data_IF_285027811305
#
_entry.id   IF_285027811305
#
_cell.length_a   1.000
_cell.length_b   1.000
_cell.length_c   1.000
_cell.angle_alpha   90.00
_cell.angle_beta   90.00
_cell.angle_gamma   90.00
#
_symmetry.space_group_name_H-M   'P 1'
#
loop_
_entity.id
_entity.type
_entity.pdbx_description
1 polymer ?
#
# COMPACT_ATOMS: atom_id res chain seq x y z
N UNK A 1 -17.08 -1.08 -13.86
CA UNK A 1 -17.01 -0.64 -12.36
C UNK A 1 -15.95 0.63 -12.16
N UNK A 2 -16.04 2.01 -11.78
CA UNK A 2 -15.27 2.54 -11.82
C UNK A 2 -14.27 2.61 -10.97
N UNK A 3 -12.82 2.43 -11.52
CA UNK A 3 -11.70 1.93 -10.67
C UNK A 3 -11.37 3.62 -9.90
N UNK A 4 -11.43 4.45 -9.00
CA UNK A 4 -10.57 6.02 -8.67
C UNK A 4 -9.22 5.38 -7.35
N UNK A 5 -8.62 5.83 -7.93
CA UNK A 5 -7.12 5.90 -7.28
C UNK A 5 -6.86 7.48 -6.14
N UNK A 6 -7.80 8.26 -6.72
CA UNK A 6 -7.80 9.74 -6.03
C UNK A 6 -7.12 9.61 -4.58
N UNK A 7 -7.92 8.95 -3.55
CA UNK A 7 -7.74 8.77 -2.68
C UNK A 7 -6.78 8.22 -2.14
N UNK A 8 -6.27 7.30 -2.79
CA UNK A 8 -4.72 6.48 -2.93
C UNK A 8 -3.92 7.46 -2.98
N UNK A 9 -3.88 7.99 -4.52
CA UNK A 9 -2.47 9.14 -4.48
C UNK A 9 -2.35 9.79 -3.39
N UNK A 10 -3.75 10.56 -2.65
CA UNK A 10 -3.38 11.55 -1.65
C UNK A 10 -3.35 10.67 -0.37
N UNK A 11 -3.28 10.06 -0.32
CA UNK A 11 -2.38 8.73 0.90
C UNK A 11 -0.85 9.13 0.28
N UNK A 12 -0.40 8.74 -0.30
CA UNK A 12 0.90 8.39 -0.80
C UNK A 12 1.26 9.81 -0.92
N UNK A 13 0.99 10.92 -1.02
CA UNK A 13 1.40 12.15 -1.22
C UNK A 13 1.77 12.84 0.57
N UNK A 14 0.52 12.60 1.39
CA UNK A 14 0.82 12.37 2.49
C UNK A 14 1.41 11.67 3.24
N UNK A 15 1.98 10.24 3.21
CA UNK A 15 3.17 9.53 3.36
C UNK A 15 4.34 10.06 3.24
N UNK A 16 4.71 10.44 2.01
CA UNK A 16 6.01 11.10 1.28
C UNK A 16 6.34 12.46 2.19
N UNK A 17 5.58 13.57 2.40
CA UNK A 17 5.71 14.30 2.84
C UNK A 17 5.77 14.23 4.27
N UNK A 18 4.97 13.56 5.08
CA UNK A 18 5.58 13.15 6.49
C UNK A 18 6.51 12.69 6.91
N UNK A 19 6.80 11.78 6.39
CA UNK A 19 8.45 10.88 5.89
C UNK A 19 9.65 12.04 5.66
N UNK A 20 9.05 12.71 5.28
CA UNK A 20 10.76 13.68 4.84
C UNK A 20 10.59 14.69 5.37
N UNK A 21 9.48 15.26 6.45
CA UNK A 21 9.18 16.23 6.98
C UNK A 21 10.22 15.50 9.14
N UNK A 22 9.69 14.27 8.75
CA UNK A 22 10.42 13.24 10.27
C UNK A 22 11.74 13.46 9.93
N UNK A 23 12.31 13.34 8.62
CA UNK A 23 13.83 12.77 8.76
C UNK A 23 14.80 14.18 9.26
N UNK A 24 13.97 15.62 8.93
CA UNK A 24 14.62 16.85 9.86
C UNK A 24 14.10 17.67 10.98
N UNK A 25 13.23 16.01 12.28
CA UNK A 25 13.28 16.42 13.30
C UNK A 25 14.27 16.16 14.44
N UNK A 26 14.20 16.75 15.59
CA UNK A 26 15.14 16.51 16.30
C UNK A 26 14.14 15.37 17.05
N UNK A 27 15.15 14.24 17.54
CA UNK A 27 14.24 13.06 18.10
C UNK A 27 13.98 13.30 19.48
N UNK A 28 12.81 12.76 19.78
CA UNK A 28 11.97 13.14 21.14
C UNK A 28 11.29 14.54 21.29
N UNK A 29 11.28 15.43 20.11
CA UNK A 29 10.15 16.42 19.89
C UNK A 29 8.59 15.78 19.63
N UNK A 30 8.16 17.14 19.46
CA UNK A 30 6.36 16.37 19.43
C UNK A 30 6.11 16.61 17.90
N UNK A 31 7.09 17.22 17.14
CA UNK A 31 7.23 17.29 15.98
C UNK A 31 7.47 15.77 15.15
N UNK A 32 8.25 15.31 16.18
CA UNK A 32 8.89 13.84 15.81
C UNK A 32 7.69 12.86 15.77
N UNK A 33 7.39 12.89 16.87
CA UNK A 33 6.33 12.33 17.31
C UNK A 33 4.67 12.19 16.40
N UNK A 34 4.40 13.33 15.81
CA UNK A 34 3.49 14.09 15.45
C UNK A 34 3.65 12.85 13.94
N UNK A 35 4.88 13.25 13.29
CA UNK A 35 5.19 13.14 12.16
C UNK A 35 5.44 11.20 11.72
N UNK A 36 5.84 10.80 13.12
CA UNK A 36 6.01 9.66 13.28
C UNK A 36 4.19 8.56 13.19
N UNK A 37 3.81 9.16 14.03
CA UNK A 37 2.40 8.94 13.93
C UNK A 37 1.44 9.08 12.42
N UNK A 38 1.59 10.02 11.73
CA UNK A 38 1.30 9.96 10.46
C UNK A 38 2.07 9.28 9.44
N UNK A 39 3.02 9.04 9.69
CA UNK A 39 3.96 7.90 8.80
C UNK A 39 3.31 6.29 8.95
N UNK A 40 2.68 5.92 10.25
CA UNK A 40 2.14 5.13 11.13
C UNK A 40 1.13 4.57 9.92
N UNK A 41 0.29 5.61 9.95
CA UNK A 41 -1.34 5.44 9.60
C UNK A 41 -1.36 5.77 8.23
N UNK A 42 -0.75 6.87 7.98
CA UNK A 42 -0.67 6.40 6.09
C UNK A 42 0.03 4.85 5.59
N UNK A 43 0.78 4.43 6.07
CA UNK A 43 1.09 3.11 6.15
C UNK A 43 0.38 2.03 5.87
N UNK A 44 -0.64 2.69 6.60
CA UNK A 44 -1.80 1.37 7.31
C UNK A 44 -3.03 1.32 6.43
N UNK A 45 -3.29 2.89 6.25
CA UNK A 45 -4.30 3.33 5.00
C UNK A 45 -3.83 2.66 3.72
N UNK A 46 -2.64 3.20 3.21
CA UNK A 46 -1.94 2.66 1.95
C UNK A 46 -2.32 1.11 1.49
N UNK A 47 -1.84 0.36 2.98
CA UNK A 47 -1.96 -1.15 2.51
C UNK A 47 -3.50 -1.53 2.23
N UNK A 48 -4.43 -1.23 3.37
CA UNK A 48 -5.52 -1.32 3.36
C UNK A 48 -6.37 -0.85 1.53
N UNK A 49 -5.76 0.17 0.84
CA UNK A 49 -6.19 0.56 0.07
C UNK A 49 -5.81 0.15 -1.15
N UNK A 50 -4.60 -0.24 -1.45
CA UNK A 50 -3.75 -1.61 -2.06
C UNK A 50 -4.35 -2.16 -2.45
N UNK A 51 -4.93 -3.77 -1.35
CA UNK A 51 -5.80 -4.91 -1.60
C UNK A 51 -7.09 -4.10 -1.93
N UNK A 52 -7.14 -3.17 -1.56
CA UNK A 52 -9.12 -2.97 -2.00
C UNK A 52 -8.82 -2.37 -3.24
N UNK A 53 -8.35 -2.20 -3.95
CA UNK A 53 -7.68 -1.77 -5.45
C UNK A 53 -7.98 -3.01 -6.29
N UNK A 54 -6.63 -3.34 -6.01
CA UNK A 54 -6.19 -4.65 -6.58
C UNK A 54 -7.01 -5.59 -6.49
N UNK A 55 -8.23 -5.77 -5.60
CA UNK A 55 -9.70 -6.76 -6.06
C UNK A 55 -10.11 -5.98 -6.79
N UNK A 56 -10.33 -4.87 -7.23
CA UNK A 56 -11.59 -4.26 -8.33
C UNK A 56 -10.94 -4.57 -9.47
N UNK A 57 -9.46 -4.39 -9.77
CA UNK A 57 -8.71 -4.53 -10.78
C UNK A 57 -8.91 -6.54 -11.21
N UNK A 58 -8.81 -6.76 -10.07
CA UNK A 58 -9.22 -8.64 -10.20
C UNK A 58 -10.15 -9.07 -10.78
N UNK A 59 -11.18 -8.24 -10.64
CA UNK A 59 -12.97 -8.79 -11.00
C UNK A 59 -12.67 -8.89 -12.63
N UNK A 60 -11.72 -8.00 -13.34
CA UNK A 60 -12.27 -8.24 -14.60
C UNK A 60 -11.39 -9.66 -15.16
N UNK A 61 -10.71 -10.30 -14.90
CA UNK A 61 -10.04 -11.48 -14.94
C UNK A 61 -10.94 -12.67 -14.63
N UNK A 62 -11.77 -12.46 -13.72
CA UNK A 62 -12.28 -13.68 -12.94
C UNK A 62 -13.91 -13.48 -13.67
N UNK A 63 -14.47 -15.00 -13.61
CA UNK A 63 -15.94 -15.86 -14.14
C UNK A 63 -16.28 -14.90 -12.64
N UNK A 64 -15.69 -14.99 -11.67
CA UNK A 64 -16.86 -14.76 -11.01
C UNK A 64 -16.46 -14.01 -9.38
N UNK A 65 -16.85 -12.42 -9.22
CA UNK A 65 -16.67 -12.04 -8.48
C UNK A 65 -16.79 -12.09 -6.93
N UNK A 66 -17.23 -13.24 -6.99
CA UNK A 66 -17.38 -13.52 -5.22
C UNK A 66 -16.00 -14.26 -4.95
N UNK A 67 -15.33 -15.07 -6.33
CA UNK A 67 -14.19 -15.66 -5.97
C UNK A 67 -12.91 -14.91 -5.52
N UNK A 68 -13.38 -13.51 -6.16
CA UNK A 68 -11.97 -12.60 -5.87
C UNK A 68 -12.56 -11.67 -4.72
N UNK A 69 -13.56 -11.67 -3.61
CA UNK A 69 -13.54 -11.35 -2.50
C UNK A 69 -13.53 -11.83 -1.39
N UNK A 70 -12.64 -13.20 -1.41
CA UNK A 70 -12.98 -14.69 -0.69
C UNK A 70 -11.24 -14.76 -0.53
N UNK A 71 -10.55 -13.72 -1.71
CA UNK A 71 -9.08 -14.02 -1.57
C UNK A 71 -8.45 -13.53 -0.06
N UNK A 72 -7.39 -13.99 0.60
CA UNK A 72 -6.86 -13.41 1.61
C UNK A 72 -6.14 -11.79 1.46
N UNK A 73 -5.10 -11.06 1.86
CA UNK A 73 -4.37 -10.23 1.59
C UNK A 73 -3.38 -10.36 0.48
N UNK A 74 -2.98 -11.56 1.20
CA UNK A 74 -1.67 -12.17 0.80
C UNK A 74 -1.95 -12.76 -0.75
N UNK A 75 -3.33 -13.35 -0.85
CA UNK A 75 -3.65 -14.00 -2.32
C UNK A 75 -3.96 -12.93 -3.36
N UNK A 76 -4.59 -12.19 -3.03
CA UNK A 76 -4.49 -10.97 -3.90
C UNK A 76 -3.51 -10.35 -4.93
N UNK A 77 -2.41 -9.75 -3.65
CA UNK A 77 -0.92 -9.49 -4.76
C UNK A 77 -0.17 -10.82 -5.31
N UNK A 78 -0.49 -12.04 -4.92
CA UNK A 78 -0.14 -12.90 -5.93
C UNK A 78 -0.95 -13.01 -7.22
N UNK A 79 -2.33 -13.44 -6.91
CA UNK A 79 -3.46 -12.75 -8.31
C UNK A 79 -2.91 -11.74 -8.72
N UNK A 80 -2.35 -10.76 -8.69
CA UNK A 80 -2.09 -9.48 -9.27
C UNK A 80 -0.76 -9.61 -9.72
N UNK A 81 0.17 -10.36 -9.21
CA UNK A 81 1.40 -10.80 -9.97
C UNK A 81 0.88 -11.86 -11.24
N UNK A 82 0.21 -12.66 -10.90
CA UNK A 82 -0.38 -13.84 -12.07
C UNK A 82 -0.87 -13.15 -13.67
N UNK A 83 -1.29 -12.02 -13.29
CA UNK A 83 -2.08 -10.96 -14.05
C UNK A 83 -1.29 -10.00 -14.69
N UNK A 84 -0.04 -10.03 -14.56
CA UNK A 84 1.26 -8.85 -14.41
C UNK A 84 0.37 -7.23 -14.28
N UNK A 85 -0.22 -7.25 -13.10
CA UNK A 85 -0.31 -6.09 -12.68
C UNK A 85 0.75 -5.43 -11.59
N UNK A 86 1.63 -6.78 -10.99
CA UNK A 86 2.91 -6.36 -10.49
C UNK A 86 3.67 -7.42 -10.90
N UNK A 87 5.08 -7.02 -10.41
CA UNK A 87 5.72 -8.13 -10.55
C UNK A 87 6.10 -9.28 -9.82
N UNK A 88 7.08 -10.30 -9.13
CA UNK A 88 7.43 -11.34 -8.44
C UNK A 88 8.05 -10.31 -7.25
N UNK A 89 8.70 -9.72 -7.29
CA UNK A 89 9.82 -9.28 -6.88
C UNK A 89 8.90 -8.02 -6.28
N UNK A 90 8.11 -7.04 -6.34
CA UNK A 90 6.77 -6.53 -5.90
C UNK A 90 5.89 -6.78 -4.92
N UNK A 91 5.51 -8.23 -5.27
CA UNK A 91 4.84 -8.91 -4.72
C UNK A 91 5.23 -9.33 -3.53
N UNK A 92 6.33 -9.67 -3.87
CA UNK A 92 7.40 -10.31 -2.17
C UNK A 92 7.16 -8.81 -1.56
N UNK A 93 7.80 -7.77 -1.77
CA UNK A 93 7.82 -6.87 -0.96
C UNK A 93 6.16 -6.54 -0.27
N UNK A 94 5.79 -6.75 -0.90
CA UNK A 94 4.28 -6.33 -0.49
C UNK A 94 3.65 -7.41 0.82
N UNK A 95 4.26 -8.34 0.68
CA UNK A 95 4.29 -9.81 1.67
C UNK A 95 4.73 -8.94 2.62
N UNK A 96 6.11 -8.77 2.91
CA UNK A 96 6.80 -8.05 3.92
C UNK A 96 5.99 -6.84 4.47
N UNK A 97 6.01 -6.01 3.48
CA UNK A 97 4.81 -4.87 4.37
C UNK A 97 3.53 -5.24 4.93
N UNK A 98 3.13 -5.90 4.50
CA UNK A 98 2.02 -6.76 5.24
C UNK A 98 2.08 -7.37 6.31
N UNK A 99 3.31 -8.03 6.32
CA UNK A 99 3.28 -8.89 7.79
C UNK A 99 4.48 -7.94 9.08
N UNK A 100 5.07 -6.90 8.43
CA UNK A 100 5.48 -5.80 9.51
C UNK A 100 3.69 -5.15 10.01
N UNK A 101 3.48 -4.76 9.42
CA UNK A 101 1.47 -3.83 9.64
C UNK A 101 1.54 -5.49 11.46
N UNK A 102 1.30 -6.22 10.81
CA UNK A 102 0.91 -7.26 12.07
C UNK A 102 1.57 -7.01 13.11
N UNK A 103 2.89 -7.33 12.84
CA UNK A 103 3.95 -6.73 13.89
C UNK A 103 3.44 -5.68 15.11
N UNK A 104 3.59 -4.51 13.88
CA UNK A 104 3.51 -3.04 14.31
C UNK A 104 1.47 -3.41 15.29
N UNK A 105 0.97 -3.80 14.76
CA UNK A 105 -0.34 -4.13 15.46
C UNK A 105 -0.78 -4.32 16.88
N UNK A 106 0.18 -5.73 17.33
CA UNK A 106 0.09 -6.17 18.16
C UNK A 106 1.39 -5.60 19.64
N UNK A 107 1.82 -4.43 19.22
CA UNK A 107 2.28 -3.82 20.17
C UNK A 107 2.30 -2.91 21.24
N UNK A 108 0.85 -3.19 21.02
CA UNK A 108 0.39 -1.91 21.58
C UNK A 108 0.41 -0.07 20.97
N UNK A 109 0.73 0.00 19.72
CA UNK A 109 1.37 1.63 19.23
C UNK A 109 2.58 1.85 19.54
N UNK A 110 3.14 1.10 20.67
CA UNK A 110 4.66 1.68 21.18
C UNK A 110 5.78 1.71 20.11
N UNK A 111 5.05 0.40 19.32
CA UNK A 111 6.62 0.84 18.15
C UNK A 111 6.42 0.82 17.05
N UNK A 112 5.85 1.93 16.35
CA UNK A 112 6.67 1.95 14.81
C UNK A 112 8.07 1.92 14.63
N UNK A 113 8.57 0.89 14.73
CA UNK A 113 10.15 0.44 14.82
C UNK A 113 10.81 1.04 13.96
N UNK A 114 12.16 1.04 14.00
CA UNK A 114 13.07 1.76 13.59
C UNK A 114 13.18 1.07 11.88
N UNK A 115 12.91 -0.30 11.99
CA UNK A 115 12.85 -1.39 10.95
C UNK A 115 11.44 -0.78 9.97
N UNK A 116 10.47 -0.70 10.78
CA UNK A 116 9.57 0.08 9.42
C UNK A 116 10.20 1.63 8.83
N UNK A 117 10.41 1.82 9.44
CA UNK A 117 10.87 3.87 9.07
C UNK A 117 12.08 3.19 7.76
N UNK A 118 13.04 1.97 8.14
CA UNK A 118 13.48 1.98 7.13
C UNK A 118 12.86 1.67 5.61
N UNK A 119 11.84 0.66 5.92
CA UNK A 119 10.98 0.49 4.94
C UNK A 119 10.16 1.47 3.84
N UNK A 120 9.61 2.34 4.48
CA UNK A 120 9.15 3.64 3.60
C UNK A 120 9.02 4.01 2.23
N UNK A 121 10.29 4.08 2.44
CA UNK A 121 11.12 4.83 1.04
C UNK A 121 10.68 4.16 0.28
N UNK A 122 10.81 2.54 0.17
CA UNK A 122 10.73 1.36 -0.63
C UNK A 122 9.16 1.14 -0.94
N UNK A 123 8.56 1.43 0.43
CA UNK A 123 6.71 1.21 0.15
C UNK A 123 6.12 2.40 0.06
N UNK A 124 6.84 3.98 -0.65
CA UNK A 124 6.29 4.85 -0.92
C UNK A 124 6.61 4.58 -2.43
N UNK A 125 7.63 3.71 -2.96
CA UNK A 125 7.85 4.05 -4.48
C UNK A 125 7.26 2.68 -5.05
N UNK A 126 6.73 1.96 -4.35
CA UNK A 126 6.00 0.64 -4.56
C UNK A 126 4.68 0.87 -4.57
N UNK A 127 3.93 2.08 -3.79
CA UNK A 127 2.84 2.62 -3.80
C UNK A 127 2.71 3.10 -4.95
N UNK A 128 3.82 4.20 -5.70
CA UNK A 128 3.20 5.73 -6.69
C UNK A 128 2.98 4.25 -7.83
N UNK A 129 4.25 3.27 -7.47
CA UNK A 129 4.28 1.97 -8.46
C UNK A 129 2.87 1.12 -9.26
N UNK A 130 2.33 0.77 -8.09
CA UNK A 130 1.15 0.30 -7.58
C UNK A 130 -0.28 1.44 -8.10
N UNK A 131 -0.17 2.36 -8.52
CA UNK A 131 -1.13 3.42 -8.69
C UNK A 131 -0.86 3.60 -9.85
N UNK A 132 0.35 3.56 -10.74
CA UNK A 132 0.52 3.72 -12.01
C UNK A 132 0.12 2.59 -12.94
N UNK A 133 0.12 0.97 -12.66
CA UNK A 133 -0.06 -0.07 -13.04
C UNK A 133 -1.40 -0.11 -12.98
N UNK A 134 -2.24 0.26 -11.72
CA UNK A 134 -4.73 -0.11 -11.58
C UNK A 134 -4.69 1.46 -12.63
N UNK A 135 -3.87 2.55 -12.67
CA UNK A 135 -4.38 3.64 -13.65
C UNK A 135 -4.17 2.62 -15.20
N UNK A 136 -3.08 2.42 -15.19
CA UNK A 136 -2.70 1.50 -16.46
C UNK A 136 -3.96 0.87 -17.16
N UNK A 137 -4.04 -0.22 -16.40
CA UNK A 137 -5.20 -1.67 -16.21
C UNK A 137 -6.48 -0.35 -16.38
N UNK A 138 -6.86 0.53 -15.86
CA UNK A 138 -8.21 1.12 -16.46
C UNK A 138 -8.43 1.61 -17.71
N UNK A 139 -6.76 2.16 -18.00
CA UNK A 139 -7.25 2.83 -19.43
C UNK A 139 -6.94 1.62 -20.63
N UNK A 140 -6.34 0.66 -20.22
CA UNK A 140 -6.55 -0.72 -21.39
C UNK A 140 -7.91 -0.90 -21.55
N UNK A 141 -8.75 -1.48 -20.02
CA UNK A 141 -10.02 -2.23 -20.38
C UNK A 141 -11.10 -0.91 -20.74
N UNK A 142 -10.61 0.17 -20.88
CA UNK A 142 -11.90 1.13 -21.12
C UNK A 142 -11.51 1.23 -22.82
N UNK A 143 -10.64 1.02 -23.17
CA UNK A 143 -10.41 0.90 -24.94
C UNK A 143 -10.88 -0.13 -25.01
N UNK A 144 -11.22 -1.70 -24.67
CA UNK A 144 -10.87 -2.69 -25.11
C UNK A 144 -13.27 -2.89 -25.42
#
# INVERSE_FOLDING_TARGET
MTIDTTFFSRCIKTLDTAYNRLLGCEEDSIEYDMYRSACVKEFEIILEQAGKLLRKCLKDFAHSPKAINRLVFKEVFRHAAQHSLLSVEETERWLIYRDNRNDTAHDYGKKFTEYTLTLLPGFIADAITLEKAIVQHIGRVRDD
#
